data_IF_649346413109
#
_entry.id   IF_649346413109
#
_cell.length_a   1.000
_cell.length_b   1.000
_cell.length_c   1.000
_cell.angle_alpha   90.00
_cell.angle_beta   90.00
_cell.angle_gamma   90.00
#
_symmetry.space_group_name_H-M   'P 1'
#
loop_
_entity.id
_entity.type
_entity.pdbx_description
1 polymer ?
#
# COMPACT_ATOMS: atom_id res chain seq x y z
N UNK A 1 -32.52 0.53 46.39
CA UNK A 1 -32.27 0.61 45.55
C UNK A 1 -30.92 1.48 44.99
N UNK A 2 -29.82 0.99 45.05
CA UNK A 2 -28.65 2.02 44.81
C UNK A 2 -28.37 1.90 43.58
N UNK A 3 -28.64 2.84 42.45
CA UNK A 3 -27.91 3.28 41.30
C UNK A 3 -26.17 3.38 41.30
N UNK A 4 -25.74 2.09 40.83
CA UNK A 4 -24.63 2.26 40.21
C UNK A 4 -23.91 3.23 39.93
N UNK A 5 -23.24 4.34 39.94
CA UNK A 5 -22.36 5.07 39.15
C UNK A 5 -22.27 5.04 37.84
N UNK A 6 -22.48 5.02 36.65
CA UNK A 6 -21.63 4.71 35.61
C UNK A 6 -20.65 5.29 35.54
N UNK A 7 -19.74 4.52 35.54
CA UNK A 7 -18.19 5.21 35.35
C UNK A 7 -17.85 5.16 33.42
N UNK A 8 -17.97 6.38 33.47
CA UNK A 8 -17.40 7.45 32.64
C UNK A 8 -16.60 6.70 32.21
N UNK A 9 -15.84 5.69 31.25
CA UNK A 9 -14.26 4.94 31.54
C UNK A 9 -13.79 6.09 30.58
N UNK A 10 -12.71 6.42 30.58
CA UNK A 10 -11.81 6.75 29.33
C UNK A 10 -11.77 5.88 28.33
N UNK A 11 -12.36 6.69 27.25
CA UNK A 11 -11.74 5.76 26.04
C UNK A 11 -10.27 5.67 25.60
N UNK A 12 -10.07 4.06 25.24
CA UNK A 12 -8.38 4.17 25.28
C UNK A 12 -8.44 4.89 23.68
N UNK A 13 -7.05 5.54 23.86
CA UNK A 13 -6.73 6.59 22.76
C UNK A 13 -4.88 6.31 21.96
N UNK A 14 -4.73 6.57 20.67
CA UNK A 14 -3.09 6.63 20.96
C UNK A 14 -3.55 7.19 19.36
N UNK A 15 -2.06 8.28 19.48
CA UNK A 15 -1.55 8.99 18.67
C UNK A 15 -0.25 8.59 17.90
N UNK A 16 -0.47 9.03 16.44
CA UNK A 16 0.81 8.19 16.23
C UNK A 16 0.42 8.44 14.73
N UNK A 17 1.55 8.58 13.43
CA UNK A 17 1.36 8.29 12.39
C UNK A 17 1.65 6.74 11.38
N UNK A 18 0.26 7.21 10.75
CA UNK A 18 -0.17 6.08 10.44
C UNK A 18 0.07 5.39 8.83
N UNK A 19 -0.01 4.35 8.10
CA UNK A 19 -0.55 4.17 6.88
C UNK A 19 -1.58 3.00 6.44
N UNK A 20 -2.23 3.72 5.50
CA UNK A 20 -3.21 2.83 5.45
C UNK A 20 -3.56 1.58 4.08
N UNK A 21 -2.92 0.08 4.82
CA UNK A 21 -2.22 -0.83 3.34
C UNK A 21 -3.71 -1.06 2.89
N UNK A 22 -4.44 -1.27 3.34
CA UNK A 22 -5.91 -1.88 2.41
C UNK A 22 -7.28 -1.69 3.28
N UNK A 23 -8.00 -1.47 2.43
CA UNK A 23 -9.81 -2.22 2.85
C UNK A 23 -10.21 -2.81 2.44
N UNK A 24 -11.03 -3.77 3.76
CA UNK A 24 -12.04 -4.88 3.82
C UNK A 24 -13.14 -4.40 3.30
N UNK A 25 -13.98 -5.68 2.54
CA UNK A 25 -15.04 -5.48 1.87
C UNK A 25 -16.44 -4.66 2.83
N UNK A 26 -16.31 -4.61 4.15
CA UNK A 26 -16.91 -4.45 4.83
C UNK A 26 -16.58 -2.80 5.17
N UNK A 27 -16.15 -2.51 4.52
CA UNK A 27 -15.56 -0.67 4.62
C UNK A 27 -13.86 -0.32 5.66
N UNK A 28 -13.73 -1.49 6.76
CA UNK A 28 -13.01 -1.31 7.61
C UNK A 28 -11.50 -1.13 6.76
N UNK A 29 -10.70 -0.50 7.22
CA UNK A 29 -9.53 -0.15 6.97
C UNK A 29 -8.10 -0.59 7.68
N UNK A 30 -7.29 -1.46 7.36
CA UNK A 30 -6.20 -1.85 7.82
C UNK A 30 -4.99 -0.72 7.91
N UNK A 31 -5.06 -0.13 9.04
CA UNK A 31 -4.06 0.70 9.78
C UNK A 31 -2.50 -0.31 9.97
N UNK A 32 -1.27 0.69 9.54
CA UNK A 32 -0.43 -0.10 10.21
C UNK A 32 0.40 1.46 10.83
N UNK A 33 0.87 2.09 11.49
CA UNK A 33 1.59 2.35 12.96
C UNK A 33 2.97 1.93 12.13
N UNK A 34 3.52 3.54 11.58
CA UNK A 34 4.66 3.61 11.06
C UNK A 34 6.01 3.47 12.44
N UNK A 35 5.58 3.86 13.55
CA UNK A 35 6.27 4.07 14.74
C UNK A 35 6.44 2.88 15.36
N UNK A 36 6.12 1.61 15.22
CA UNK A 36 6.02 0.33 15.64
C UNK A 36 6.10 -0.52 14.98
N UNK A 37 5.64 -0.61 13.70
CA UNK A 37 4.84 -1.31 12.64
C UNK A 37 3.21 -2.69 12.93
N UNK A 38 2.71 -1.71 14.23
CA UNK A 38 1.32 -2.70 14.57
C UNK A 38 0.10 -2.20 13.65
N UNK A 39 -0.04 -3.57 13.38
CA UNK A 39 -1.58 -3.17 12.20
C UNK A 39 -2.93 -3.13 13.14
N UNK A 40 -3.36 -2.29 13.01
CA UNK A 40 -4.85 -1.74 13.68
C UNK A 40 -5.91 -1.95 12.49
N UNK A 41 -7.04 -2.54 12.52
CA UNK A 41 -8.35 -2.72 11.92
C UNK A 41 -9.14 -1.38 12.43
N UNK A 42 -9.29 -0.34 11.47
CA UNK A 42 -10.05 0.78 11.82
C UNK A 42 -11.38 0.70 11.20
N UNK A 43 -12.52 1.31 11.70
CA UNK A 43 -13.45 1.76 11.19
C UNK A 43 -13.31 2.81 9.74
N UNK A 44 -14.55 2.59 8.74
CA UNK A 44 -14.33 3.67 7.25
C UNK A 44 -14.12 5.02 8.05
N UNK A 45 -12.92 5.76 7.69
CA UNK A 45 -13.28 7.03 7.68
C UNK A 45 -13.02 7.77 6.17
N UNK A 46 -14.25 8.82 6.43
CA UNK A 46 -14.35 9.57 4.90
C UNK A 46 -12.88 9.78 4.80
N UNK A 47 -12.37 10.33 3.68
CA UNK A 47 -11.45 11.17 3.48
C UNK A 47 -10.22 10.33 2.98
N UNK A 48 -10.08 9.10 3.91
CA UNK A 48 -8.69 7.86 3.67
C UNK A 48 -8.75 6.89 2.88
N UNK A 49 -7.98 6.24 2.44
CA UNK A 49 -7.68 5.44 0.95
C UNK A 49 -6.31 4.59 1.19
N UNK A 50 -6.16 3.27 0.71
CA UNK A 50 -5.40 2.83 0.75
C UNK A 50 -3.97 3.53 0.19
N UNK A 51 -3.26 3.31 1.00
CA UNK A 51 -1.56 4.40 0.37
C UNK A 51 -1.68 5.56 1.46
N UNK A 52 -3.04 6.12 1.84
CA UNK A 52 -2.54 7.19 2.78
C UNK A 52 -1.56 7.17 3.40
N UNK A 53 -0.66 7.94 4.35
CA UNK A 53 -0.19 8.39 5.36
C UNK A 53 -1.26 9.50 5.94
N UNK A 54 -1.54 9.38 7.63
CA UNK A 54 -1.79 10.64 8.67
C UNK A 54 -0.80 9.90 9.52
N UNK A 55 -1.31 11.79 9.99
CA UNK A 55 -0.85 11.70 11.41
C UNK A 55 -2.18 11.84 12.02
N UNK A 56 -2.51 10.99 13.33
CA UNK A 56 -3.89 11.60 14.12
C UNK A 56 -3.97 10.33 15.21
N UNK A 57 -5.19 10.72 15.73
CA UNK A 57 -5.84 10.13 17.06
C UNK A 57 -6.61 8.87 16.57
N UNK A 58 -6.24 7.73 17.12
CA UNK A 58 -7.38 6.48 17.04
C UNK A 58 -8.08 6.65 18.58
N UNK A 59 -9.17 5.98 18.18
CA UNK A 59 -10.22 5.78 20.08
C UNK A 59 -10.77 4.47 19.56
N UNK A 60 -11.21 3.56 20.94
CA UNK A 60 -11.33 2.38 20.83
C UNK A 60 -12.74 2.89 21.30
N UNK A 61 -14.02 3.19 20.84
CA UNK A 61 -15.28 1.89 21.05
C UNK A 61 -15.98 0.76 21.14
N UNK A 62 -16.20 0.02 22.03
CA UNK A 62 -16.56 -1.62 22.04
C UNK A 62 -15.58 -2.50 21.01
N UNK A 63 -14.23 -1.58 21.62
CA UNK A 63 -13.10 -2.81 20.60
C UNK A 63 -12.82 -2.42 19.54
N UNK A 64 -13.41 -1.30 18.50
CA UNK A 64 -13.50 -1.20 17.71
C UNK A 64 -12.62 0.46 17.45
N UNK A 65 -11.53 0.32 16.75
CA UNK A 65 -10.66 1.41 16.33
C UNK A 65 -11.52 2.39 15.70
N UNK A 66 -11.72 3.80 15.70
CA UNK A 66 -12.14 4.79 15.41
C UNK A 66 -10.79 5.90 14.95
N UNK A 67 -10.87 6.84 13.84
CA UNK A 67 -10.07 7.56 13.46
C UNK A 67 -11.02 8.87 13.97
N UNK A 68 -10.34 9.99 15.25
CA UNK A 68 -10.79 10.95 15.67
C UNK A 68 -10.72 12.43 15.39
N UNK A 69 -9.38 12.22 14.76
CA UNK A 69 -8.53 13.54 14.12
C UNK A 69 -7.69 12.93 13.53
N UNK A 70 -7.64 13.54 12.13
CA UNK A 70 -6.19 13.37 11.42
C UNK A 70 -5.61 14.48 10.33
N UNK A 71 -5.07 14.68 10.05
CA UNK A 71 -4.08 14.96 8.92
C UNK A 71 -3.29 14.17 7.76
N UNK A 72 -3.86 14.30 6.86
CA UNK A 72 -3.65 13.77 5.74
C UNK A 72 -2.01 14.15 5.15
N UNK A 73 -0.98 13.16 5.75
CA UNK A 73 0.70 13.61 5.05
C UNK A 73 0.86 13.17 3.91
N UNK A 74 0.52 12.27 3.49
CA UNK A 74 1.29 11.25 2.48
C UNK A 74 -0.44 11.12 1.43
N UNK A 75 -0.42 11.35 0.16
CA UNK A 75 -1.75 10.94 -1.01
C UNK A 75 -1.10 9.76 -1.83
N UNK A 76 -0.18 8.75 -1.68
CA UNK A 76 0.06 7.62 -2.44
C UNK A 76 -0.69 7.21 -2.65
N UNK A 77 -1.53 6.47 -3.52
CA UNK A 77 -2.47 5.20 -3.98
C UNK A 77 -1.53 4.27 -3.77
N UNK A 78 -2.29 2.76 -3.40
CA UNK A 78 -1.84 1.77 -3.37
C UNK A 78 -3.16 0.54 -3.82
N UNK A 79 -2.93 -0.09 -4.95
CA UNK A 79 -3.49 -0.57 -5.44
C UNK A 79 -3.31 -1.97 -5.58
N UNK A 80 -4.03 -3.25 -5.71
CA UNK A 80 -3.75 -4.92 -5.16
C UNK A 80 -4.21 -5.67 -6.04
N UNK A 81 -3.84 -6.17 -7.26
CA UNK A 81 -4.72 -7.07 -7.45
C UNK A 81 -4.25 -8.39 -7.71
N UNK A 82 -5.17 -9.39 -7.97
CA UNK A 82 -4.55 -10.79 -8.19
C UNK A 82 -4.98 -11.53 -9.03
N UNK A 83 -4.21 -12.88 -9.06
CA UNK A 83 -4.17 -13.49 -10.34
C UNK A 83 -3.92 -12.68 -12.38
N UNK A 84 -3.44 -11.75 -12.11
CA UNK A 84 -3.35 -10.99 -13.50
C UNK A 84 -2.91 -11.47 -14.51
N UNK A 85 -2.87 -11.10 -15.80
CA UNK A 85 -2.18 -11.20 -17.00
C UNK A 85 -1.90 -10.12 -17.76
N UNK A 86 -0.86 -10.11 -18.33
CA UNK A 86 -0.49 -9.31 -19.54
C UNK A 86 0.42 -9.20 -18.79
N UNK A 87 1.21 -9.21 -18.25
CA UNK A 87 2.16 -8.38 -17.27
C UNK A 87 3.56 -7.78 -18.42
N UNK A 88 3.76 -6.46 -18.42
CA UNK A 88 5.34 -6.20 -19.31
C UNK A 88 6.62 -6.43 -18.80
N UNK A 89 7.54 -6.38 -19.90
CA UNK A 89 8.20 -7.18 -20.41
C UNK A 89 9.34 -6.67 -18.67
N UNK A 90 9.78 -5.43 -18.64
CA UNK A 90 10.35 -5.08 -17.71
C UNK A 90 9.87 -5.60 -16.30
N UNK A 91 8.92 -6.36 -15.96
CA UNK A 91 8.48 -7.21 -14.95
C UNK A 91 9.04 -8.52 -14.70
N UNK A 92 8.59 -8.87 -15.91
CA UNK A 92 9.29 -10.47 -16.39
C UNK A 92 11.05 -10.24 -16.42
N UNK A 93 11.44 -9.82 -17.27
CA UNK A 93 12.78 -9.79 -17.08
C UNK A 93 13.59 -9.69 -15.45
N UNK A 94 12.95 -8.11 -14.86
CA UNK A 94 13.43 -8.49 -13.44
C UNK A 94 12.92 -9.86 -12.76
N UNK A 95 12.17 -10.44 -12.71
CA UNK A 95 11.28 -11.71 -12.18
C UNK A 95 12.86 -12.37 -12.35
N UNK A 96 13.16 -12.96 -13.86
CA UNK A 96 13.80 -14.02 -14.75
C UNK A 96 15.02 -13.98 -14.25
N UNK A 97 15.84 -12.63 -14.00
CA UNK A 97 17.11 -11.94 -13.61
C UNK A 97 16.76 -12.43 -11.67
N UNK A 98 15.99 -12.01 -10.91
CA UNK A 98 15.94 -12.68 -9.65
C UNK A 98 16.32 -14.14 -9.35
N UNK A 99 15.67 -15.42 -10.45
CA UNK A 99 15.77 -16.64 -10.49
C UNK A 99 17.25 -16.87 -11.03
N UNK A 100 17.86 -16.19 -11.85
CA UNK A 100 18.81 -16.37 -12.34
C UNK A 100 20.09 -16.13 -11.68
N UNK A 101 20.13 -15.39 -10.90
CA UNK A 101 20.86 -14.92 -9.86
C UNK A 101 20.78 -15.46 -8.22
N UNK A 102 19.45 -15.84 -7.74
CA UNK A 102 19.10 -16.73 -6.99
C UNK A 102 18.62 -15.94 -6.19
N UNK A 103 18.63 -14.56 -6.16
CA UNK A 103 17.94 -14.06 -5.36
C UNK A 103 16.53 -13.23 -4.92
N UNK A 104 16.02 -13.34 -3.87
CA UNK A 104 14.50 -13.54 -3.31
C UNK A 104 13.94 -12.30 -3.49
N UNK A 105 14.92 -10.81 -4.06
CA UNK A 105 13.96 -9.47 -4.21
C UNK A 105 14.94 -9.54 -5.66
N UNK A 106 14.39 -8.75 -6.51
CA UNK A 106 15.29 -7.80 -7.54
C UNK A 106 14.38 -6.41 -8.25
N UNK A 107 15.05 -5.77 -8.41
CA UNK A 107 14.41 -4.06 -9.07
C UNK A 107 14.87 -4.01 -10.26
N UNK A 108 13.99 -2.51 -11.00
CA UNK A 108 15.09 -1.77 -11.95
C UNK A 108 13.96 -0.95 -12.13
N UNK A 109 14.30 0.55 -12.47
CA UNK A 109 13.26 1.75 -13.31
C UNK A 109 12.53 1.23 -14.39
N UNK A 110 11.68 2.03 -14.74
CA UNK A 110 11.26 1.88 -15.64
C UNK A 110 10.74 3.35 -16.62
N UNK A 111 11.14 3.33 -18.02
CA UNK A 111 11.24 4.32 -18.72
C UNK A 111 9.89 4.57 -19.58
N UNK A 112 9.66 5.87 -20.13
CA UNK A 112 8.38 6.51 -20.87
C UNK A 112 9.13 6.27 -22.16
N UNK A 113 7.88 6.77 -22.94
CA UNK A 113 8.99 6.99 -24.35
C UNK A 113 10.10 7.78 -24.89
N UNK A 114 10.06 8.60 -24.14
CA UNK A 114 11.00 9.51 -24.15
C UNK A 114 12.67 9.17 -23.55
N UNK A 115 12.64 8.06 -22.98
CA UNK A 115 13.49 7.33 -21.55
C UNK A 115 14.08 7.83 -20.73
N UNK A 116 12.81 8.79 -20.21
CA UNK A 116 12.99 9.80 -19.25
C UNK A 116 12.19 8.64 -17.97
N UNK A 117 12.78 8.24 -16.63
CA UNK A 117 12.45 7.65 -15.49
C UNK A 117 10.81 7.70 -15.17
N UNK A 118 10.10 6.63 -15.21
CA UNK A 118 9.03 7.02 -15.14
C UNK A 118 7.96 6.23 -13.47
N UNK A 119 8.83 5.19 -12.70
CA UNK A 119 8.69 4.56 -12.07
C UNK A 119 9.61 3.11 -11.70
N UNK A 120 9.24 2.33 -10.56
CA UNK A 120 10.02 1.14 -10.57
C UNK A 120 9.37 0.08 -10.28
N UNK A 121 10.07 -1.27 -11.07
CA UNK A 121 9.40 -2.63 -10.64
C UNK A 121 10.40 -3.26 -9.18
N UNK A 122 9.45 -3.96 -8.32
CA UNK A 122 10.30 -4.77 -7.93
C UNK A 122 9.76 -6.37 -7.62
N UNK A 123 10.55 -6.80 -7.78
CA UNK A 123 9.61 -8.52 -8.00
C UNK A 123 10.34 -9.91 -6.72
N UNK A 124 9.41 -10.15 -5.97
CA UNK A 124 9.54 -10.97 -5.39
C UNK A 124 9.47 -12.77 -5.56
N UNK A 125 10.43 -13.46 -5.57
CA UNK A 125 10.35 -14.84 -5.30
C UNK A 125 9.39 -15.50 -4.32
N UNK A 126 8.26 -15.76 -4.76
CA UNK A 126 7.29 -17.03 -3.68
C UNK A 126 8.18 -18.15 -3.75
N UNK A 127 8.82 -18.47 -2.82
CA UNK A 127 8.82 -20.08 -2.66
C UNK A 127 7.98 -20.89 -2.02
N UNK A 128 7.44 -21.86 -2.89
CA UNK A 128 5.87 -22.89 -2.36
C UNK A 128 6.16 -22.64 -1.02
N UNK A 129 5.16 -22.72 -0.43
CA UNK A 129 4.40 -22.61 1.30
C UNK A 129 5.26 -22.36 1.92
N UNK A 130 5.89 -21.10 2.22
CA UNK A 130 6.86 -20.42 3.25
C UNK A 130 5.91 -19.28 3.80
N UNK A 131 5.97 -18.32 2.66
CA UNK A 131 5.26 -17.19 2.94
C UNK A 131 4.33 -16.37 1.60
N UNK A 132 3.01 -15.91 2.00
CA UNK A 132 2.02 -15.45 0.82
C UNK A 132 2.14 -13.75 0.81
N UNK A 133 3.23 -13.50 0.28
CA UNK A 133 4.38 -12.32 0.29
C UNK A 133 3.10 -10.89 -0.43
N UNK A 134 2.42 -11.41 -1.11
CA UNK A 134 0.42 -10.54 -1.77
C UNK A 134 0.03 -9.95 -0.04
N UNK A 135 -0.07 -11.06 0.27
CA UNK A 135 -1.17 -11.05 1.43
C UNK A 135 -0.36 -9.73 2.70
N UNK A 136 0.63 -10.59 3.11
CA UNK A 136 1.67 -9.84 3.89
C UNK A 136 2.02 -8.48 3.60
N UNK A 137 2.38 -8.03 2.24
CA UNK A 137 2.19 -6.80 2.14
C UNK A 137 0.93 -5.82 1.74
N UNK A 138 -0.11 -6.59 1.71
CA UNK A 138 -1.76 -6.36 1.84
C UNK A 138 -2.30 -5.64 2.95
N UNK A 139 -1.55 -6.80 4.14
CA UNK A 139 -1.98 -7.09 5.52
C UNK A 139 -1.46 -5.67 6.01
N UNK A 140 0.01 -5.51 5.73
CA UNK A 140 0.68 -4.74 6.35
C UNK A 140 2.17 -5.44 7.20
N UNK A 141 1.70 -6.66 7.82
CA UNK A 141 3.35 -7.91 8.23
C UNK A 141 4.70 -7.12 7.51
N UNK A 142 4.71 -7.45 5.85
CA UNK A 142 5.69 -6.96 5.23
C UNK A 142 5.60 -5.54 4.95
N UNK A 143 6.92 -4.76 4.99
CA UNK A 143 6.74 -3.15 4.81
C UNK A 143 6.93 -2.95 3.59
N UNK A 144 6.12 -2.09 3.15
CA UNK A 144 6.91 -1.30 1.64
C UNK A 144 7.05 0.53 1.95
N UNK A 145 7.40 0.80 3.15
CA UNK A 145 7.94 2.06 3.39
C UNK A 145 9.38 1.92 2.71
N UNK A 146 9.95 1.07 2.98
CA UNK A 146 11.58 1.18 2.63
C UNK A 146 11.79 0.93 0.97
N UNK A 147 10.76 0.35 0.63
CA UNK A 147 10.48 0.32 -1.51
C UNK A 147 10.07 1.96 -1.57
N UNK A 148 8.95 2.40 -0.76
CA UNK A 148 9.14 3.55 -1.39
C UNK A 148 10.18 4.93 -0.79
N UNK A 149 10.52 4.50 -0.16
CA UNK A 149 11.73 6.08 0.84
C UNK A 149 12.72 5.31 -0.54
N UNK A 150 12.94 4.24 -1.27
CA UNK A 150 14.49 4.06 -1.88
C UNK A 150 13.63 4.52 -3.23
N UNK A 151 12.55 4.23 -3.39
CA UNK A 151 11.67 4.87 -4.98
C UNK A 151 12.40 6.31 -5.10
N UNK A 152 11.34 7.12 -4.21
CA UNK A 152 11.76 8.71 -4.26
C UNK A 152 13.46 9.04 -3.72
N UNK A 153 14.19 8.31 -3.06
CA UNK A 153 15.51 9.14 -3.26
C UNK A 153 16.02 8.64 -4.75
N UNK A 154 15.33 8.10 -5.44
CA UNK A 154 16.47 7.02 -6.33
C UNK A 154 16.68 8.51 -7.35
N UNK A 155 15.48 9.20 -7.98
CA UNK A 155 15.44 10.08 -9.22
C UNK A 155 14.55 11.67 -8.69
N UNK A 156 15.13 12.35 -9.04
CA UNK A 156 14.59 13.87 -8.81
C UNK A 156 13.18 13.80 -9.32
N UNK A 157 12.21 14.11 -9.02
CA UNK A 157 10.62 14.37 -9.34
C UNK A 157 9.88 13.49 -9.13
N UNK A 158 10.30 11.99 -8.13
CA UNK A 158 9.56 10.79 -7.71
C UNK A 158 8.60 11.17 -6.50
N UNK A 159 8.58 12.31 -5.94
CA UNK A 159 8.02 13.06 -4.37
C UNK A 159 6.71 12.56 -4.58
N UNK A 160 6.37 12.36 -3.42
CA UNK A 160 4.85 12.43 -3.07
C UNK A 160 3.64 13.29 -4.19
N UNK A 161 2.98 12.90 -4.07
CA UNK A 161 2.06 11.80 -4.52
C UNK A 161 2.28 10.69 -5.62
N UNK A 162 2.60 9.65 -5.11
CA UNK A 162 2.89 8.24 -6.07
C UNK A 162 1.79 7.16 -6.67
N UNK A 163 1.83 6.08 -6.75
CA UNK A 163 0.74 4.80 -7.46
C UNK A 163 1.47 3.90 -7.13
N UNK A 164 1.25 3.08 -6.23
CA UNK A 164 1.90 1.33 -5.52
C UNK A 164 0.48 0.53 -6.32
N UNK A 165 0.98 -0.31 -7.02
CA UNK A 165 0.59 -1.66 -7.68
C UNK A 165 1.35 -2.86 -6.86
N UNK A 166 0.58 -3.62 -6.10
CA UNK A 166 1.15 -4.87 -5.92
C UNK A 166 0.40 -5.88 -6.61
N UNK A 167 1.01 -6.70 -7.55
CA UNK A 167 0.30 -7.88 -8.43
C UNK A 167 0.65 -9.09 -8.13
N UNK A 168 -0.44 -9.77 -8.19
CA UNK A 168 0.29 -11.77 -7.72
C UNK A 168 -0.16 -11.79 -9.76
N UNK A 169 0.71 -12.38 -10.48
CA UNK A 169 0.54 -13.12 -11.67
C UNK A 169 -0.41 -13.96 -11.31
N UNK A 170 -1.25 -14.71 -12.57
CA UNK A 170 -1.84 -15.99 -12.03
C UNK A 170 -0.98 -17.35 -13.08
N UNK A 171 0.25 -16.76 -13.41
CA UNK A 171 0.96 -17.57 -14.26
C UNK A 171 2.56 -18.03 -14.01
N UNK A 172 3.03 -16.66 -12.81
CA UNK A 172 4.27 -17.30 -12.40
C UNK A 172 4.41 -16.88 -11.03
N UNK A 173 5.15 -17.77 -10.10
CA UNK A 173 5.56 -17.61 -9.06
C UNK A 173 6.22 -16.49 -7.96
N UNK A 174 5.47 -15.30 -8.18
CA UNK A 174 6.49 -13.97 -8.01
C UNK A 174 5.37 -12.74 -7.50
N UNK A 175 5.41 -11.92 -6.93
CA UNK A 175 4.77 -10.87 -6.47
C UNK A 175 5.18 -9.64 -6.87
N UNK A 176 4.62 -9.11 -7.94
CA UNK A 176 5.14 -7.27 -8.23
C UNK A 176 4.62 -6.62 -7.67
N UNK A 177 5.84 -5.33 -6.86
CA UNK A 177 5.32 -4.06 -6.68
C UNK A 177 5.88 -3.23 -7.95
N UNK A 178 5.16 -2.53 -8.08
CA UNK A 178 5.18 -1.26 -9.57
C UNK A 178 4.58 -0.39 -8.59
N UNK A 179 5.83 0.78 -8.68
CA UNK A 179 5.84 1.86 -8.11
C UNK A 179 5.77 3.01 -9.17
N UNK A 180 4.81 3.65 -9.43
CA UNK A 180 5.05 4.61 -10.22
C UNK A 180 5.15 6.26 -9.90
N UNK A 181 5.54 6.99 -10.72
CA UNK A 181 5.76 8.09 -10.08
C UNK A 181 4.70 9.18 -9.96
N UNK A 182 3.84 9.45 -10.98
CA UNK A 182 3.12 10.52 -11.09
C UNK A 182 1.79 9.85 -10.61
N UNK A 183 0.56 10.11 -9.60
CA UNK A 183 -0.47 9.89 -8.97
C UNK A 183 -1.27 10.62 -10.32
N UNK A 184 -2.51 9.54 -11.05
CA UNK A 184 -3.13 10.18 -11.87
C UNK A 184 -2.24 10.37 -13.21
N UNK A 185 -1.32 10.17 -13.25
CA UNK A 185 -0.62 10.64 -14.46
C UNK A 185 -1.05 9.21 -15.46
N UNK A 186 -0.56 9.24 -16.91
CA UNK A 186 -0.43 8.37 -18.27
C UNK A 186 -0.38 6.92 -17.85
N UNK A 187 1.02 6.92 -17.44
CA UNK A 187 1.36 5.67 -16.80
C UNK A 187 0.07 4.68 -15.43
N UNK A 188 -0.44 5.71 -14.63
CA UNK A 188 -1.16 5.01 -13.46
C UNK A 188 -1.86 4.61 -13.73
N UNK A 189 -2.47 5.84 -14.98
CA UNK A 189 -4.21 5.31 -15.42
C UNK A 189 -3.84 4.15 -16.77
N UNK A 190 -2.73 3.76 -17.10
CA UNK A 190 -2.75 3.08 -17.67
C UNK A 190 -2.72 1.21 -17.43
N UNK A 191 -1.79 1.49 -15.76
CA UNK A 191 -1.95 0.19 -15.10
C UNK A 191 -2.56 -0.35 -14.47
N UNK A 192 -3.61 1.03 -14.16
CA UNK A 192 -5.41 0.91 -13.85
C UNK A 192 -5.78 0.21 -14.27
N UNK A 193 -5.68 0.57 -16.08
CA UNK A 193 -7.07 0.04 -16.73
C UNK A 193 -6.22 -1.55 -17.21
N UNK A 194 -5.31 -1.73 -17.38
CA UNK A 194 -4.84 -3.11 -17.85
C UNK A 194 -4.89 -4.05 -16.45
N UNK A 195 -4.62 -3.77 -15.43
CA UNK A 195 -5.00 -4.90 -14.43
C UNK A 195 -6.45 -4.52 -13.41
N UNK A 196 -7.27 -3.54 -14.22
CA UNK A 196 -8.53 -3.55 -13.17
C UNK A 196 -8.90 -2.80 -11.22
N UNK A 197 -7.89 -2.19 -11.76
CA UNK A 197 -7.96 -0.99 -10.61
C UNK A 197 -8.36 -0.14 -10.47
N UNK A 198 -9.65 0.46 -10.66
CA UNK A 198 -10.07 1.49 -10.45
C UNK A 198 -9.64 2.50 -9.66
N UNK A 199 -9.55 3.90 -10.09
CA UNK A 199 -8.88 4.77 -8.85
C UNK A 199 -10.26 4.94 -8.09
N UNK A 200 -10.11 4.65 -6.53
CA UNK A 200 -10.79 5.97 -5.93
C UNK A 200 -11.32 6.89 -5.73
N UNK A 201 -12.85 7.42 -5.82
CA UNK A 201 -12.93 8.89 -5.95
C UNK A 201 -11.92 9.62 -4.93
N UNK A 202 -11.43 10.89 -5.51
CA UNK A 202 -10.57 11.44 -4.64
C UNK A 202 -11.51 12.50 -3.41
N UNK A 203 -11.79 12.43 -1.75
CA UNK A 203 -12.87 13.47 -1.69
C UNK A 203 -12.06 14.65 -2.19
N UNK A 204 -13.25 15.35 -2.51
CA UNK A 204 -12.76 17.18 -2.82
C UNK A 204 -11.99 17.87 -1.94
N UNK A 205 -11.15 18.58 -2.91
CA UNK A 205 -10.01 19.06 -1.89
C UNK A 205 -10.74 19.85 -0.67
#
# INVERSE_FOLDING_TARGET
MRVAPVRSGVTPTTTGTYRVRSRAADGRLRCVSLDDGEAVDVASAEGLRPGYRFDGDLAWDDGTARVVDYEITDRTLFAYADGVANLFEAALDTWEDARRENSGVNARPTYDQSGEPNGAVYTFAEQAGERDVYAELRDGTAPLEPLIARFRDGEAGFDAPNEVFVLRPATHGFVLVYLVAEKGGVLADTVRDTYGCPRPDDPES
#
